data_IF_452589258610
#
_entry.id   IF_452589258610
#
_cell.length_a   1.000
_cell.length_b   1.000
_cell.length_c   1.000
_cell.angle_alpha   90.00
_cell.angle_beta   90.00
_cell.angle_gamma   90.00
#
_symmetry.space_group_name_H-M   'P 1'
#
loop_
_entity.id
_entity.type
_entity.pdbx_description
1 polymer ?
#
# COMPACT_ATOMS: atom_id res chain seq x y z
N UNK A 1 -23.19 2.96 8.55
CA UNK A 1 -24.55 2.13 8.40
C UNK A 1 -24.87 0.70 7.87
N UNK A 2 -26.08 0.07 8.37
CA UNK A 2 -26.62 -1.33 8.04
C UNK A 2 -26.35 -1.28 6.53
N UNK A 3 -26.34 -0.52 5.74
CA UNK A 3 -26.22 -0.53 4.50
C UNK A 3 -24.63 -1.04 4.02
N UNK A 4 -23.93 -0.40 4.49
CA UNK A 4 -22.45 -0.18 4.25
C UNK A 4 -22.12 -1.31 4.74
N UNK A 5 -22.63 -2.00 6.02
CA UNK A 5 -21.95 -3.36 6.28
C UNK A 5 -22.40 -4.22 5.27
N UNK A 6 -23.28 -4.47 4.71
CA UNK A 6 -24.20 -5.30 3.85
C UNK A 6 -23.12 -5.12 2.65
N UNK A 7 -23.00 -4.38 1.88
CA UNK A 7 -22.10 -3.80 0.92
C UNK A 7 -20.58 -4.56 1.19
N UNK A 8 -20.04 -3.82 2.53
CA UNK A 8 -18.40 -4.36 2.75
C UNK A 8 -18.35 -6.14 2.77
N UNK A 9 -19.71 -6.59 3.39
CA UNK A 9 -19.78 -8.30 3.12
C UNK A 9 -19.95 -8.61 1.83
N UNK A 10 -20.65 -8.01 1.22
CA UNK A 10 -20.65 -8.81 -0.53
C UNK A 10 -19.59 -8.29 -0.77
N UNK A 11 -18.79 -7.22 -1.14
CA UNK A 11 -17.42 -7.43 -1.87
C UNK A 11 -16.36 -8.05 -1.76
N UNK A 12 -16.55 -8.29 -0.28
CA UNK A 12 -15.01 -8.93 0.58
C UNK A 12 -15.46 -10.74 0.53
N UNK A 13 -16.81 -11.20 0.13
CA UNK A 13 -16.83 -12.70 0.30
C UNK A 13 -16.20 -13.14 -1.26
N UNK A 14 -15.56 -14.08 -0.56
CA UNK A 14 -14.58 -15.14 -1.38
C UNK A 14 -12.93 -14.21 -2.10
N UNK A 15 -12.90 -13.01 -1.43
CA UNK A 15 -11.82 -12.40 -1.42
C UNK A 15 -10.35 -13.53 -1.12
N UNK A 16 -9.96 -13.32 -1.77
CA UNK A 16 -8.32 -13.78 -1.14
C UNK A 16 -6.80 -12.53 -1.09
N UNK A 17 -6.78 -12.53 0.15
CA UNK A 17 -5.82 -11.13 0.21
C UNK A 17 -4.59 -11.66 -0.01
N UNK A 18 -4.06 -12.82 -0.29
CA UNK A 18 -2.80 -13.33 -0.90
C UNK A 18 -2.77 -13.17 -2.58
N UNK A 19 -3.69 -13.04 -2.57
CA UNK A 19 -3.58 -13.04 -4.49
C UNK A 19 -3.36 -12.23 -4.58
N UNK A 20 -2.38 -12.16 -6.17
CA UNK A 20 -2.30 -10.52 -6.61
C UNK A 20 -3.40 -10.17 -7.24
N UNK A 21 -3.90 -8.94 -7.48
CA UNK A 21 -5.16 -8.17 -7.97
C UNK A 21 -5.16 -7.99 -9.14
N UNK A 22 -4.98 -9.20 -10.21
CA UNK A 22 -4.71 -9.08 -11.90
C UNK A 22 -6.00 -10.11 -12.15
N UNK A 23 -6.81 -9.99 -13.32
CA UNK A 23 -7.39 -10.49 -14.03
C UNK A 23 -6.73 -11.50 -15.19
N UNK A 24 -5.76 -11.19 -15.53
CA UNK A 24 -4.76 -12.28 -16.05
C UNK A 24 -3.77 -12.62 -15.34
N UNK A 25 -3.12 -13.77 -15.00
CA UNK A 25 -2.08 -14.25 -14.18
C UNK A 25 -0.82 -13.90 -15.19
N UNK A 26 -0.49 -13.90 -16.36
CA UNK A 26 0.51 -13.03 -17.11
C UNK A 26 0.69 -11.59 -17.16
N UNK A 27 -0.07 -10.96 -17.05
CA UNK A 27 0.26 -9.55 -16.78
C UNK A 27 0.59 -8.92 -15.64
N UNK A 28 1.92 -7.89 -15.35
CA UNK A 28 2.18 -7.71 -14.12
C UNK A 28 1.74 -6.61 -13.57
N UNK A 29 1.65 -6.79 -11.89
CA UNK A 29 0.43 -5.32 -11.25
C UNK A 29 2.01 -4.27 -11.54
N UNK A 30 1.25 -3.16 -12.24
CA UNK A 30 1.98 -1.47 -11.73
C UNK A 30 1.61 -0.96 -10.41
N UNK A 31 2.27 -1.19 -10.00
CA UNK A 31 2.13 0.04 -8.89
C UNK A 31 3.54 1.15 -9.13
N UNK A 32 2.63 2.49 -8.65
CA UNK A 32 3.62 3.72 -8.38
C UNK A 32 3.99 4.10 -7.00
N UNK A 33 5.21 4.23 -6.73
CA UNK A 33 5.78 4.27 -5.55
C UNK A 33 6.06 5.74 -5.13
N UNK A 34 5.37 6.46 -4.52
CA UNK A 34 5.95 7.93 -3.75
C UNK A 34 6.28 7.79 -2.12
N UNK A 35 7.47 8.35 -2.20
CA UNK A 35 7.96 8.64 -0.54
C UNK A 35 7.74 10.43 -0.38
N UNK A 36 6.48 10.45 0.96
CA UNK A 36 7.09 12.07 1.59
C UNK A 36 7.37 11.99 2.59
N UNK A 37 8.90 12.92 2.84
CA UNK A 37 9.49 12.99 4.23
C UNK A 37 8.70 14.09 4.69
N UNK A 38 8.27 13.59 6.19
CA UNK A 38 7.53 14.69 6.83
C UNK A 38 8.67 15.46 7.96
N UNK A 39 9.68 14.19 8.83
CA UNK A 39 10.93 14.86 9.09
C UNK A 39 12.24 13.92 9.37
N UNK A 40 13.22 14.59 9.37
CA UNK A 40 14.61 13.78 9.80
C UNK A 40 14.69 14.16 11.49
N UNK A 41 14.32 13.13 11.69
CA UNK A 41 14.56 12.97 13.43
C UNK A 41 15.80 13.07 13.71
N UNK A 42 16.81 12.16 13.59
CA UNK A 42 17.75 11.51 13.85
C UNK A 42 19.21 11.46 12.99
N UNK A 43 20.28 12.00 12.81
CA UNK A 43 21.50 11.35 11.86
C UNK A 43 22.39 10.77 12.88
N UNK A 44 22.94 9.54 12.92
CA UNK A 44 23.96 9.55 13.60
C UNK A 44 25.24 8.97 12.30
N UNK A 45 26.09 9.81 12.28
CA UNK A 45 27.48 9.75 11.17
C UNK A 45 28.33 8.47 11.42
N UNK A 46 28.52 8.63 12.71
CA UNK A 46 29.64 7.53 13.11
C UNK A 46 28.91 5.51 12.13
N UNK A 47 27.35 5.37 12.51
CA UNK A 47 26.91 4.62 12.07
C UNK A 47 26.28 4.28 10.76
N UNK A 48 26.19 5.79 10.08
CA UNK A 48 25.84 6.10 8.92
C UNK A 48 24.43 5.80 8.71
N UNK A 49 23.43 5.85 9.95
CA UNK A 49 22.25 5.65 9.76
C UNK A 49 21.13 7.00 9.92
N UNK A 50 19.88 6.86 8.85
CA UNK A 50 19.22 8.16 9.26
C UNK A 50 17.73 7.77 9.88
N UNK A 51 17.34 8.07 10.77
CA UNK A 51 16.08 8.29 11.45
C UNK A 51 14.79 9.20 10.50
N UNK A 52 14.14 8.84 10.00
CA UNK A 52 12.99 10.01 9.62
C UNK A 52 11.53 9.42 10.07
N UNK A 53 10.45 10.45 9.75
CA UNK A 53 9.14 10.25 9.98
C UNK A 53 9.01 10.35 8.11
N UNK A 54 8.06 9.02 8.00
CA UNK A 54 8.00 9.63 6.33
C UNK A 54 6.37 8.96 5.83
N UNK A 55 5.85 9.50 5.24
CA UNK A 55 4.50 8.57 4.32
C UNK A 55 5.21 8.01 3.21
N UNK A 56 4.69 6.39 3.08
CA UNK A 56 5.20 5.66 2.06
C UNK A 56 4.02 5.43 1.17
N UNK A 57 3.80 5.98 0.16
CA UNK A 57 2.56 6.42 -0.79
C UNK A 57 2.55 5.13 -2.12
N UNK A 58 1.96 4.37 -1.62
CA UNK A 58 1.82 3.40 -2.59
C UNK A 58 0.27 3.38 -3.22
N UNK A 59 0.70 3.38 -4.62
CA UNK A 59 -0.71 3.30 -5.78
C UNK A 59 -1.14 2.29 -6.67
N UNK A 60 -1.59 1.13 -6.83
CA UNK A 60 -1.59 0.43 -7.98
C UNK A 60 -2.85 1.03 -8.50
N UNK A 61 -2.52 1.26 -10.00
CA UNK A 61 -3.51 1.46 -11.40
C UNK A 61 -4.41 -0.16 -11.48
N UNK A 62 -5.75 0.10 -10.79
CA UNK A 62 -6.46 -1.02 -11.06
C UNK A 62 -6.91 -0.56 -12.13
N UNK A 63 -6.70 -1.43 -13.27
CA UNK A 63 -7.42 -1.27 -14.48
C UNK A 63 -8.83 -1.95 -14.89
#
# INVERSE_FOLDING_TARGET
SPHEKRLLHALLDGYNSLERPVVNESDPLQLSFGLTLMQIIDVDEKNQILTTNAWLNLVSDMY
#
